data_IF_467441191823
#
_entry.id   IF_467441191823
#
_cell.length_a   1.000
_cell.length_b   1.000
_cell.length_c   1.000
_cell.angle_alpha   90.00
_cell.angle_beta   90.00
_cell.angle_gamma   90.00
#
_symmetry.space_group_name_H-M   'P 1'
#
loop_
_entity.id
_entity.type
_entity.pdbx_description
1 polymer ?
#
# COMPACT_ATOMS: atom_id res chain seq x y z
N UNK A 1 -2.08 4.49 7.60
CA UNK A 1 -0.68 5.30 6.83
C UNK A 1 -0.67 6.40 5.76
N UNK A 2 -1.71 5.88 4.68
CA UNK A 2 -1.82 6.77 3.75
C UNK A 2 -2.41 7.99 4.02
N UNK A 3 -3.62 7.91 4.68
CA UNK A 3 -4.50 9.14 5.78
C UNK A 3 -3.56 9.82 6.38
N UNK A 4 -2.76 9.15 6.96
CA UNK A 4 -1.78 10.07 8.16
C UNK A 4 -1.04 11.06 7.19
N UNK A 5 0.08 10.35 5.83
CA UNK A 5 0.68 11.42 5.10
C UNK A 5 0.12 12.35 4.37
N UNK A 6 -1.37 12.16 4.64
CA UNK A 6 -2.35 13.23 3.39
C UNK A 6 -2.50 14.27 4.33
N UNK A 7 -2.50 13.94 5.81
CA UNK A 7 -3.01 14.74 6.97
C UNK A 7 -2.13 15.93 7.53
N UNK A 8 -0.28 15.09 6.91
CA UNK A 8 0.63 15.83 7.15
C UNK A 8 0.75 16.85 5.42
N UNK A 9 0.54 16.58 4.65
CA UNK A 9 0.19 17.59 3.71
C UNK A 9 -0.45 18.63 3.86
N UNK A 10 -1.89 18.57 4.16
CA UNK A 10 -2.69 18.84 3.87
C UNK A 10 -3.71 19.33 5.43
N UNK A 11 -3.17 18.95 6.37
CA UNK A 11 -3.58 19.14 7.69
C UNK A 11 -5.79 18.66 7.63
N UNK A 12 -6.25 19.95 8.32
CA UNK A 12 -7.69 19.54 8.21
C UNK A 12 -8.21 19.94 6.58
N UNK A 13 -7.82 20.05 5.60
CA UNK A 13 -8.54 20.10 4.57
C UNK A 13 -8.31 18.77 3.96
N UNK A 14 -7.29 17.74 4.55
CA UNK A 14 -7.27 16.21 3.87
C UNK A 14 -8.98 15.70 3.48
N UNK A 15 -9.72 16.47 3.94
CA UNK A 15 -11.02 15.55 3.34
C UNK A 15 -11.72 16.26 2.07
N UNK A 16 -11.27 17.73 2.43
CA UNK A 16 -11.69 18.49 1.08
C UNK A 16 -10.87 17.99 -0.17
N UNK A 17 -9.48 17.82 -0.03
CA UNK A 17 -8.14 16.79 -1.00
C UNK A 17 -9.24 15.61 -1.50
N UNK A 18 -9.29 15.07 -0.73
CA UNK A 18 -9.64 13.87 -1.53
C UNK A 18 -11.35 13.90 -1.88
N UNK A 19 -12.29 15.00 -1.93
CA UNK A 19 -13.17 15.36 -2.10
C UNK A 19 -13.33 15.59 -3.96
N UNK A 20 -11.67 16.01 -4.22
CA UNK A 20 -11.75 16.83 -5.65
C UNK A 20 -11.84 15.61 -6.58
N UNK A 21 -12.15 16.08 -7.68
CA UNK A 21 -12.72 15.13 -8.60
C UNK A 21 -11.47 14.13 -9.44
N UNK A 22 -10.37 14.67 -9.21
CA UNK A 22 -9.03 14.00 -9.44
C UNK A 22 -9.02 12.96 -8.61
N UNK A 23 -8.83 12.89 -7.52
CA UNK A 23 -8.55 12.29 -6.23
C UNK A 23 -10.13 11.14 -6.14
N UNK A 24 -11.26 11.36 -6.86
CA UNK A 24 -12.28 10.62 -6.66
C UNK A 24 -11.88 9.39 -8.11
N UNK A 25 -11.56 9.83 -9.05
CA UNK A 25 -11.60 9.10 -10.10
C UNK A 25 -10.37 7.89 -9.82
N UNK A 26 -9.17 8.45 -9.05
CA UNK A 26 -8.59 7.24 -8.28
C UNK A 26 -9.14 6.20 -7.63
N UNK A 27 -10.17 6.19 -7.14
CA UNK A 27 -10.94 5.59 -6.17
C UNK A 27 -11.06 4.25 -6.80
N UNK A 28 -10.98 2.95 -6.72
CA UNK A 28 -11.06 1.53 -7.21
C UNK A 28 -12.65 1.64 -7.45
N UNK A 29 -13.05 1.07 -8.79
CA UNK A 29 -14.23 0.31 -9.42
C UNK A 29 -14.54 -0.81 -8.64
N UNK A 30 -15.88 -0.73 -7.95
CA UNK A 30 -16.38 -1.62 -7.41
C UNK A 30 -16.93 -3.20 -8.21
N UNK A 31 -16.20 -3.56 -8.50
CA UNK A 31 -17.08 -5.09 -9.31
C UNK A 31 -17.87 -5.59 -8.58
N UNK A 32 -18.97 -6.06 -8.02
CA UNK A 32 -19.95 -6.82 -7.65
C UNK A 32 -19.17 -8.55 -7.84
N UNK A 33 -18.74 -9.01 -6.83
CA UNK A 33 -18.19 -10.11 -7.22
C UNK A 33 -19.48 -11.15 -6.24
N UNK A 34 -19.80 -12.11 -6.99
CA UNK A 34 -20.98 -12.86 -6.35
C UNK A 34 -21.23 -13.25 -5.08
N UNK A 35 -20.01 -13.29 -4.57
CA UNK A 35 -20.04 -13.59 -2.36
C UNK A 35 -19.89 -12.20 -2.24
N UNK A 36 -20.41 -10.72 -2.50
CA UNK A 36 -20.77 -9.97 -1.74
C UNK A 36 -22.24 -10.12 -1.04
N UNK A 37 -23.04 -10.74 -1.80
CA UNK A 37 -24.56 -11.32 -0.83
C UNK A 37 -24.36 -11.05 0.56
N UNK A 38 -23.20 -11.88 0.59
CA UNK A 38 -22.69 -12.09 2.60
C UNK A 38 -22.46 -10.94 3.38
N UNK A 39 -22.04 -10.20 2.62
CA UNK A 39 -21.31 -8.62 3.25
C UNK A 39 -21.78 -7.41 3.24
N UNK A 40 -22.32 -7.03 3.77
CA UNK A 40 -23.21 -5.56 3.70
C UNK A 40 -22.65 -4.39 4.67
N UNK A 41 -21.05 -4.82 4.42
CA UNK A 41 -20.52 -3.34 5.52
C UNK A 41 -20.12 -2.62 4.01
N UNK A 42 -20.32 -1.45 3.90
CA UNK A 42 -20.10 -0.13 3.13
C UNK A 42 -19.22 0.09 3.46
N UNK A 43 -17.86 -0.81 3.55
CA UNK A 43 -16.37 -0.48 3.76
C UNK A 43 -16.34 0.86 2.60
N UNK A 44 -15.81 2.18 3.04
CA UNK A 44 -15.23 3.36 2.74
C UNK A 44 -14.20 2.98 1.82
N UNK A 45 -14.06 3.19 0.36
CA UNK A 45 -13.22 2.42 -0.69
C UNK A 45 -12.60 3.69 0.07
N UNK A 46 -10.96 3.21 0.29
CA UNK A 46 -9.63 3.83 0.56
C UNK A 46 -8.94 3.58 -0.71
N UNK A 47 -8.64 5.32 -0.60
CA UNK A 47 -7.40 5.35 -2.16
C UNK A 47 -6.19 4.21 -2.00
N UNK A 48 -6.17 2.91 -2.90
CA UNK A 48 -4.68 2.30 -2.42
C UNK A 48 -3.61 3.44 -2.94
N UNK A 49 -3.51 3.93 -4.34
CA UNK A 49 -2.33 4.88 -4.92
C UNK A 49 -2.69 6.31 -5.20
N UNK A 50 -1.70 6.48 -4.88
CA UNK A 50 -1.56 8.71 -5.24
C UNK A 50 -0.90 8.96 -6.40
N UNK A 51 -1.21 8.80 -7.87
CA UNK A 51 0.25 9.42 -8.21
C UNK A 51 0.63 10.85 -7.56
N UNK A 52 1.50 11.29 -7.67
CA UNK A 52 2.63 12.14 -6.98
C UNK A 52 1.69 13.50 -7.77
N UNK A 53 1.93 13.41 -9.06
CA UNK A 53 1.45 14.48 -9.84
C UNK A 53 -0.40 14.91 -9.81
N UNK A 54 -1.20 13.90 -9.68
CA UNK A 54 -2.54 14.27 -9.37
C UNK A 54 -2.56 14.77 -7.77
N UNK A 55 -1.80 14.65 -6.97
CA UNK A 55 -1.83 14.93 -5.53
C UNK A 55 -1.21 16.33 -5.73
N UNK A 56 -0.28 16.89 -6.48
CA UNK A 56 0.39 18.35 -6.35
C UNK A 56 -0.82 19.19 -7.00
N UNK A 57 -1.26 18.70 -8.28
CA UNK A 57 -2.05 19.27 -9.06
C UNK A 57 -3.64 19.52 -8.28
N UNK A 58 -3.68 18.47 -7.05
CA UNK A 58 -5.25 18.83 -6.29
C UNK A 58 -5.16 19.83 -5.16
N UNK A 59 -3.30 19.57 -4.96
CA UNK A 59 -2.90 20.67 -3.98
C UNK A 59 -3.12 22.09 -4.21
N UNK A 60 -2.42 22.30 -5.67
CA UNK A 60 -2.53 23.51 -6.08
C UNK A 60 -3.59 23.64 -6.61
N UNK A 61 -4.96 23.25 -7.03
CA UNK A 61 -5.91 23.52 -6.85
C UNK A 61 -6.65 24.29 -6.00
N UNK A 62 -6.08 23.16 -4.72
CA UNK A 62 -6.78 23.76 -3.73
C UNK A 62 -6.68 24.84 -3.07
N UNK A 63 -5.36 25.24 -3.60
CA UNK A 63 -4.74 26.73 -3.17
C UNK A 63 -4.89 27.56 -3.89
N UNK A 64 -5.40 27.61 -5.37
CA UNK A 64 -6.04 28.61 -5.96
C UNK A 64 -4.91 29.38 -7.05
N UNK A 65 -3.42 28.22 -6.70
CA UNK A 65 -2.24 28.83 -7.44
C UNK A 65 -2.14 28.45 -8.71
N UNK A 66 -3.24 27.57 -9.56
CA UNK A 66 -3.09 27.21 -10.39
C UNK A 66 -4.07 28.24 -11.48
N UNK A 67 -3.10 28.61 -12.56
CA UNK A 67 -3.50 29.34 -13.45
C UNK A 67 -2.75 30.62 -13.07
N UNK A 68 -1.87 30.57 -12.35
CA UNK A 68 -0.82 32.02 -12.00
C UNK A 68 0.37 31.76 -11.93
N UNK A 69 1.08 31.65 -12.90
CA UNK A 69 2.59 31.23 -13.08
C UNK A 69 3.47 32.42 -12.55
N UNK A 70 3.14 33.67 -12.58
CA UNK A 70 4.21 34.86 -12.38
C UNK A 70 3.08 35.57 -11.02
N UNK A 71 3.41 35.38 -9.49
CA UNK A 71 2.61 35.72 -8.44
C UNK A 71 4.00 36.16 -7.67
N UNK A 72 3.92 37.32 -7.46
CA UNK A 72 4.79 37.90 -6.46
C UNK A 72 5.23 37.14 -5.13
N UNK A 73 6.05 37.42 -4.49
CA UNK A 73 6.74 36.41 -3.71
C UNK A 73 5.51 36.60 -2.44
N UNK A 74 5.48 37.86 -2.14
CA UNK A 74 4.63 38.57 -1.03
C UNK A 74 3.51 37.58 -1.04
N UNK A 75 2.82 37.83 -2.40
CA UNK A 75 1.58 37.55 -2.26
C UNK A 75 1.67 35.59 -2.27
N UNK A 76 2.46 35.30 -2.61
CA UNK A 76 2.57 33.80 -3.07
C UNK A 76 2.80 33.01 -1.32
N UNK A 77 3.80 34.05 -0.56
CA UNK A 77 3.81 33.57 1.03
C UNK A 77 1.94 34.49 1.62
N UNK A 78 1.45 34.84 1.25
CA UNK A 78 -0.28 35.36 1.33
C UNK A 78 -0.97 34.14 1.32
N UNK A 79 -1.34 33.69 0.27
CA UNK A 79 -2.17 32.37 -0.30
C UNK A 79 -1.30 31.21 0.73
N UNK A 80 0.23 31.03 0.91
CA UNK A 80 0.72 29.58 1.36
C UNK A 80 0.63 29.74 2.96
N UNK A 81 0.46 31.21 3.42
CA UNK A 81 0.19 31.73 4.79
C UNK A 81 -1.69 31.32 4.85
N UNK A 82 -2.46 31.36 4.37
CA UNK A 82 -3.91 31.20 4.19
C UNK A 82 -3.80 29.81 4.58
N UNK A 83 -3.34 28.84 4.27
CA UNK A 83 -3.64 27.17 4.52
C UNK A 83 -3.59 26.66 5.50
N UNK A 84 -4.41 25.85 5.85
CA UNK A 84 -3.80 25.05 7.64
C UNK A 84 -2.61 24.67 7.70
N UNK A 85 -2.64 24.36 9.57
CA UNK A 85 -1.61 24.35 9.50
C UNK A 85 -1.08 22.82 9.51
N UNK A 86 0.10 22.30 8.47
CA UNK A 86 0.31 21.46 8.05
C UNK A 86 2.13 21.63 8.14
N UNK A 87 2.86 20.09 7.71
CA UNK A 87 4.20 20.24 7.60
C UNK A 87 4.62 20.75 6.18
N UNK A 88 3.58 20.49 5.35
CA UNK A 88 3.88 20.91 4.05
C UNK A 88 3.04 22.37 3.75
N UNK A 89 2.44 23.07 4.22
CA UNK A 89 2.53 24.48 4.82
C UNK A 89 3.99 25.07 4.80
N UNK A 90 4.30 24.95 5.99
CA UNK A 90 5.74 25.04 6.77
C UNK A 90 6.65 24.76 5.78
N UNK A 91 6.17 24.13 4.81
CA UNK A 91 7.88 23.42 4.26
C UNK A 91 8.15 24.76 2.87
N UNK A 92 6.69 24.53 2.37
CA UNK A 92 6.33 26.10 1.24
C UNK A 92 7.00 27.21 1.73
N UNK A 93 6.51 27.68 2.96
CA UNK A 93 6.74 29.11 3.37
C UNK A 93 8.61 28.90 3.73
N UNK A 94 8.82 28.10 4.32
CA UNK A 94 10.47 27.87 4.36
C UNK A 94 11.10 28.31 2.94
N UNK A 95 10.68 27.78 2.04
CA UNK A 95 11.50 27.76 0.42
C UNK A 95 10.92 29.09 -0.11
N UNK A 96 9.99 29.75 0.11
CA UNK A 96 10.09 31.22 -0.16
C UNK A 96 10.37 31.89 0.55
N UNK A 97 10.91 31.55 1.66
CA UNK A 97 11.63 32.45 2.42
C UNK A 97 13.20 32.52 2.13
N UNK A 98 13.51 31.69 1.27
CA UNK A 98 14.91 30.92 0.61
C UNK A 98 14.80 31.70 -0.82
N UNK A 99 14.01 32.25 -1.03
CA UNK A 99 13.62 32.70 -2.54
C UNK A 99 13.24 31.98 -3.91
N UNK A 100 12.36 30.86 -2.95
CA UNK A 100 11.58 30.36 -3.87
C UNK A 100 10.06 31.57 -4.64
N UNK A 101 10.32 32.46 -5.77
CA UNK A 101 9.20 32.85 -6.41
C UNK A 101 8.64 32.81 -7.33
N UNK A 102 9.21 31.69 -8.08
CA UNK A 102 8.51 31.01 -9.03
C UNK A 102 6.87 29.89 -8.95
N UNK A 103 6.24 30.26 -8.82
CA UNK A 103 5.29 28.86 -8.79
C UNK A 103 5.65 27.32 -9.21
N UNK A 104 6.24 27.55 -10.78
CA UNK A 104 6.70 25.92 -10.93
C UNK A 104 7.99 25.91 -10.18
N UNK A 105 8.42 26.42 -9.76
CA UNK A 105 9.82 25.76 -8.79
C UNK A 105 9.24 25.50 -7.50
N UNK A 106 8.08 26.17 -6.84
CA UNK A 106 7.73 25.82 -5.84
C UNK A 106 7.35 24.59 -6.09
N UNK A 107 6.10 24.33 -7.04
CA UNK A 107 5.30 23.29 -7.74
C UNK A 107 6.52 22.20 -7.87
N UNK A 108 7.84 22.23 -8.48
CA UNK A 108 8.59 21.08 -8.82
C UNK A 108 9.18 20.25 -7.38
N UNK A 109 9.15 21.98 -6.18
CA UNK A 109 9.94 21.21 -4.63
C UNK A 109 8.50 20.44 -4.18
N UNK A 110 7.72 21.29 -4.29
CA UNK A 110 6.25 20.33 -4.06
C UNK A 110 6.59 18.53 -3.98
N UNK A 111 6.64 18.66 -5.63
CA UNK A 111 6.54 17.27 -6.01
C UNK A 111 7.41 16.28 -5.31
N UNK A 112 9.04 17.12 -5.56
CA UNK A 112 9.61 15.95 -5.00
C UNK A 112 9.57 16.01 -3.42
N UNK A 113 9.11 16.39 -2.58
CA UNK A 113 8.36 16.47 -1.10
C UNK A 113 7.59 15.60 -0.99
N UNK A 114 6.52 15.42 -1.83
CA UNK A 114 5.54 14.49 -1.87
C UNK A 114 6.04 13.11 -2.54
N UNK A 115 7.26 13.37 -3.12
CA UNK A 115 7.56 11.91 -3.12
C UNK A 115 8.08 11.23 -2.41
N UNK A 116 8.91 12.11 -2.03
CA UNK A 116 9.71 11.68 -0.63
C UNK A 116 8.81 11.57 0.63
N UNK A 117 7.51 11.93 0.91
CA UNK A 117 6.53 11.06 1.44
C UNK A 117 5.95 9.96 1.44
N UNK A 118 5.37 9.86 0.21
CA UNK A 118 4.56 8.45 -0.07
C UNK A 118 5.79 7.30 -0.24
N UNK A 119 7.24 7.49 -0.77
CA UNK A 119 8.32 6.49 -0.76
C UNK A 119 8.60 6.08 1.06
N UNK A 120 8.29 6.79 1.85
CA UNK A 120 8.41 6.91 3.37
C UNK A 120 7.25 6.10 3.97
N UNK A 121 6.13 6.33 3.30
CA UNK A 121 4.71 5.37 3.28
C UNK A 121 4.34 4.45 2.88
N UNK A 122 5.22 4.18 1.92
CA UNK A 122 5.09 2.76 0.92
C UNK A 122 6.12 1.78 2.02
N UNK A 123 7.47 2.68 2.59
CA UNK A 123 8.74 1.97 3.04
C UNK A 123 8.38 1.21 4.75
N UNK A 124 7.05 2.42 5.31
CA UNK A 124 6.44 1.41 6.28
C UNK A 124 5.71 0.61 6.54
N UNK A 125 4.43 1.01 5.07
CA UNK A 125 3.90 -0.23 4.78
C UNK A 125 4.35 -1.49 4.36
N UNK A 126 5.45 -1.57 3.51
CA UNK A 126 6.36 -2.74 3.27
C UNK A 126 6.83 -3.34 4.77
N UNK A 127 7.35 -2.64 5.37
CA UNK A 127 7.76 -3.17 6.91
C UNK A 127 6.99 -3.49 7.44
N UNK A 128 5.72 -2.70 8.24
CA UNK A 128 4.65 -3.65 8.74
C UNK A 128 4.37 -5.23 8.29
N UNK A 129 4.24 -5.43 6.72
CA UNK A 129 3.31 -6.03 6.12
C UNK A 129 4.48 -7.31 5.67
N UNK A 130 5.69 -7.58 6.22
CA UNK A 130 6.60 -8.15 6.12
C UNK A 130 6.56 -8.96 7.32
N UNK A 131 6.67 -7.56 8.25
CA UNK A 131 6.49 -8.19 10.02
C UNK A 131 5.18 -8.92 10.06
N UNK A 132 4.17 -8.42 9.64
CA UNK A 132 3.19 -9.23 9.71
C UNK A 132 3.37 -10.67 9.18
N UNK A 133 3.86 -11.05 8.27
CA UNK A 133 4.17 -12.30 7.34
C UNK A 133 4.90 -13.14 8.19
N UNK A 134 5.47 -12.72 8.25
CA UNK A 134 7.16 -13.53 9.31
C UNK A 134 6.30 -14.19 10.35
N UNK A 135 5.63 -13.04 11.23
CA UNK A 135 4.19 -13.86 12.39
C UNK A 135 3.40 -14.72 12.39
N UNK A 136 2.88 -15.03 10.34
CA UNK A 136 1.97 -15.55 10.81
C UNK A 136 2.81 -16.58 10.17
N UNK A 137 3.66 -16.50 9.46
CA UNK A 137 4.28 -17.45 8.99
C UNK A 137 5.28 -18.79 10.35
N UNK A 138 5.65 -18.17 11.29
CA UNK A 138 6.01 -18.85 12.52
C UNK A 138 4.74 -19.30 13.07
N UNK A 139 3.43 -18.89 13.61
CA UNK A 139 2.26 -19.04 13.60
C UNK A 139 2.23 -20.78 12.87
N UNK A 140 1.85 -20.68 11.78
CA UNK A 140 1.53 -21.39 11.34
C UNK A 140 2.41 -22.82 11.27
N UNK A 141 3.41 -22.54 10.93
CA UNK A 141 4.91 -23.80 11.10
C UNK A 141 4.53 -24.06 12.69
N UNK A 142 4.06 -23.26 13.73
CA UNK A 142 3.93 -23.81 15.06
C UNK A 142 2.67 -25.08 14.97
N UNK A 143 1.69 -24.56 14.05
CA UNK A 143 0.37 -25.29 14.29
C UNK A 143 1.04 -26.46 13.41
N UNK A 144 1.27 -26.64 12.43
CA UNK A 144 1.62 -27.42 11.11
C UNK A 144 2.72 -28.21 12.21
N UNK A 145 3.52 -27.77 12.42
CA UNK A 145 5.03 -28.71 13.39
C UNK A 145 4.47 -29.46 14.24
N UNK A 146 3.44 -29.25 15.14
CA UNK A 146 2.93 -30.07 16.33
C UNK A 146 2.19 -31.26 15.78
N UNK A 147 1.26 -30.87 14.58
CA UNK A 147 0.60 -32.00 13.93
C UNK A 147 1.29 -33.06 13.33
N UNK A 148 2.68 -32.46 12.50
CA UNK A 148 3.57 -33.59 12.11
C UNK A 148 4.36 -34.35 13.06
N UNK A 149 4.64 -33.68 14.24
CA UNK A 149 5.41 -34.86 15.28
C UNK A 149 4.48 -35.29 15.56
N UNK A 150 3.21 -35.37 16.04
CA UNK A 150 2.04 -35.97 16.19
C UNK A 150 1.90 -37.34 15.38
N UNK A 151 1.82 -36.86 14.20
CA UNK A 151 1.79 -37.79 12.92
C UNK A 151 2.76 -38.73 13.07
N UNK A 152 4.39 -38.54 13.08
CA UNK A 152 5.44 -38.95 13.03
C UNK A 152 5.55 -40.01 14.67
N UNK A 153 5.26 -39.46 15.17
CA UNK A 153 4.98 -40.54 16.69
C UNK A 153 4.27 -41.70 16.41
N UNK A 154 2.99 -41.02 15.81
CA UNK A 154 1.73 -42.33 15.61
C UNK A 154 2.06 -43.31 14.45
N UNK A 155 2.84 -42.89 13.64
CA UNK A 155 3.64 -44.10 12.61
C UNK A 155 4.48 -44.38 12.80
N UNK A 156 5.15 -44.05 14.21
CA UNK A 156 6.30 -44.92 14.87
C UNK A 156 5.93 -45.50 15.22
N UNK A 157 4.74 -45.79 16.22
CA UNK A 157 4.45 -46.57 17.26
C UNK A 157 3.37 -47.21 17.23
N UNK A 158 2.78 -47.32 15.74
CA UNK A 158 1.50 -47.82 15.44
C UNK A 158 2.10 -48.92 13.80
N UNK A 159 2.90 -50.60 14.21
CA UNK A 159 2.99 -50.91 13.22
C UNK A 159 1.91 -51.25 11.66
N UNK A 160 0.64 -51.21 12.16
CA UNK A 160 -0.68 -51.24 11.32
C UNK A 160 -0.82 -49.99 10.04
N UNK A 161 -0.21 -49.11 10.72
CA UNK A 161 -0.46 -48.05 9.93
C UNK A 161 0.40 -47.40 9.04
N UNK A 162 1.52 -48.11 9.39
CA UNK A 162 3.00 -47.79 8.27
C UNK A 162 3.01 -48.91 7.05
N UNK A 163 2.33 -49.96 7.44
CA UNK A 163 2.16 -50.63 6.12
C UNK A 163 1.11 -49.77 4.90
N UNK A 164 0.09 -50.01 4.85
CA UNK A 164 -0.49 -48.85 4.06
C UNK A 164 -0.34 -47.58 3.80
N UNK A 165 0.83 -46.34 4.65
CA UNK A 165 1.14 -45.19 3.98
C UNK A 165 2.58 -45.79 3.34
N UNK A 166 2.94 -46.78 3.68
CA UNK A 166 4.69 -46.98 2.84
C UNK A 166 4.09 -47.67 1.70
N UNK A 167 3.05 -48.14 1.41
CA UNK A 167 2.25 -48.60 0.15
C UNK A 167 1.90 -47.76 -0.58
N UNK A 168 1.06 -46.48 -0.12
CA UNK A 168 0.52 -45.54 -0.45
C UNK A 168 1.73 -44.53 -1.18
N UNK A 169 2.96 -44.21 -0.48
CA UNK A 169 4.22 -43.68 -0.51
C UNK A 169 5.24 -43.79 -2.19
N UNK A 170 4.93 -45.60 -2.02
CA UNK A 170 5.50 -46.21 -3.72
C UNK A 170 4.78 -46.08 -4.11
N UNK A 171 3.53 -45.98 -4.24
CA UNK A 171 2.77 -45.40 -5.53
C UNK A 171 2.76 -44.47 -6.17
N UNK A 172 2.83 -43.30 -5.18
CA UNK A 172 3.02 -42.30 -5.53
C UNK A 172 4.70 -41.52 -6.24
N UNK A 173 5.38 -42.31 -5.69
CA UNK A 173 6.92 -42.21 -6.58
C UNK A 173 7.26 -43.20 -7.84
N UNK A 174 6.29 -44.28 -7.53
CA UNK A 174 6.59 -45.00 -9.33
C UNK A 174 5.31 -44.14 -10.03
N UNK A 175 4.01 -43.68 -10.06
CA UNK A 175 3.35 -42.84 -10.98
C UNK A 175 4.44 -41.38 -10.82
N UNK A 176 5.23 -40.97 -9.88
CA UNK A 176 5.91 -39.80 -10.51
C UNK A 176 7.04 -40.11 -11.41
N UNK A 177 7.85 -41.11 -11.47
CA UNK A 177 8.84 -41.76 -11.88
C UNK A 177 8.31 -42.07 -13.70
N UNK A 178 7.05 -42.42 -13.66
CA UNK A 178 6.45 -42.94 -15.18
C UNK A 178 5.64 -41.69 -15.77
N UNK A 179 5.61 -40.31 -14.70
CA UNK A 179 5.76 -39.35 -15.83
C UNK A 179 6.46 -38.76 -16.27
N UNK A 180 7.98 -38.60 -15.11
CA UNK A 180 9.24 -37.73 -15.88
C UNK A 180 9.76 -39.22 -17.38
N UNK A 181 9.78 -40.40 -17.03
CA UNK A 181 9.80 -41.38 -18.21
C UNK A 181 8.97 -40.99 -19.46
N UNK A 182 7.97 -40.79 -19.26
CA UNK A 182 6.89 -40.22 -20.36
C UNK A 182 7.80 -39.20 -21.09
N UNK A 183 8.10 -37.82 -20.13
CA UNK A 183 8.57 -36.81 -20.55
C UNK A 183 9.63 -36.18 -21.13
N UNK A 184 10.38 -37.31 -20.80
CA UNK A 184 11.59 -37.98 -21.58
C UNK A 184 11.80 -38.29 -22.64
N UNK A 185 10.93 -38.98 -23.16
CA UNK A 185 10.27 -40.03 -24.47
C UNK A 185 10.03 -38.74 -25.62
N UNK A 186 9.59 -37.83 -25.19
CA UNK A 186 8.83 -36.98 -26.52
C UNK A 186 10.08 -35.55 -26.91
#
# INVERSE_FOLDING_TARGET
>A
VLEEYLHKIAGDKTVDLTKLPQMKALQPIRYKTPLSVFSSTTVAKKIEKVPVATLVDSFFDLTGLTGHPEIDAAQLKEIVGALPESEGKQAMLKWIEQGVTNVNTLRARVNSYFTGLLDQAASKYKAHARSFVISFSILLTLILGTDSIQLAKNLWNNAELRTPTAAQAQTVTDQGAATLAFQASI
#
